data_IF_253199678447
#
_entry.id   IF_253199678447
#
_cell.length_a   1.000
_cell.length_b   1.000
_cell.length_c   1.000
_cell.angle_alpha   90.00
_cell.angle_beta   90.00
_cell.angle_gamma   90.00
#
_symmetry.space_group_name_H-M   'P 1'
#
loop_
_entity.id
_entity.type
_entity.pdbx_description
1 polymer ?
#
# COMPACT_ATOMS: atom_id res chain seq x y z
N UNK A 1 -3.29 15.53 41.05
CA UNK A 1 -3.30 15.61 39.70
C UNK A 1 -2.23 14.98 38.68
N UNK A 2 -3.52 13.82 37.90
CA UNK A 2 -2.87 13.01 36.78
C UNK A 2 -2.70 13.75 35.65
N UNK A 3 -1.46 14.39 35.37
CA UNK A 3 -1.23 14.64 33.91
C UNK A 3 -1.65 14.04 32.57
N UNK A 4 -2.30 14.06 32.25
CA UNK A 4 -2.77 13.91 31.10
C UNK A 4 -1.90 14.53 29.81
N UNK A 5 -1.14 13.66 29.67
CA UNK A 5 -0.09 13.64 28.75
C UNK A 5 -0.60 13.29 27.41
N UNK A 6 -1.00 14.33 26.25
CA UNK A 6 -1.58 14.04 25.15
C UNK A 6 -1.49 12.04 24.46
N UNK A 7 -2.14 11.65 24.22
CA UNK A 7 -1.92 10.89 23.79
C UNK A 7 -2.07 11.18 22.28
N UNK A 8 -0.96 11.60 21.12
CA UNK A 8 -0.87 11.57 19.80
C UNK A 8 -1.39 10.84 19.33
N UNK A 9 -2.75 11.38 18.95
CA UNK A 9 -3.80 9.98 18.17
C UNK A 9 -2.95 10.05 16.84
N UNK A 10 -2.41 8.22 16.97
CA UNK A 10 -1.75 7.54 15.83
C UNK A 10 -2.83 7.55 15.21
N UNK A 11 -2.25 8.01 13.56
CA UNK A 11 -3.24 7.76 12.08
C UNK A 11 -2.96 6.39 11.50
N UNK A 12 -4.18 5.66 12.42
CA UNK A 12 -3.87 4.16 11.94
C UNK A 12 -5.33 4.48 10.56
N UNK A 13 -4.15 3.18 9.87
CA UNK A 13 -4.95 3.11 8.46
C UNK A 13 -5.16 1.34 8.29
N UNK A 14 -5.66 0.65 7.56
CA UNK A 14 -5.46 -0.41 7.49
C UNK A 14 -5.66 -1.42 5.90
N UNK A 15 -5.26 -1.96 5.15
CA UNK A 15 -4.99 -2.67 4.13
C UNK A 15 -5.76 -3.70 4.27
N UNK A 16 -6.80 -3.98 2.93
CA UNK A 16 -7.17 -5.43 2.36
C UNK A 16 -6.60 -6.31 1.93
N UNK A 17 -6.26 -7.55 2.18
CA UNK A 17 -5.98 -8.67 1.75
C UNK A 17 -6.12 -9.00 0.06
N UNK A 18 -5.76 -9.24 -0.91
CA UNK A 18 -6.13 -9.89 -2.47
C UNK A 18 -6.85 -10.23 -2.42
N UNK A 19 -7.27 -11.64 -1.42
CA UNK A 19 -8.49 -12.07 -1.79
C UNK A 19 -9.90 -12.15 -0.95
N UNK A 20 -9.78 -10.48 -0.07
CA UNK A 20 -10.85 -10.47 0.57
C UNK A 20 -11.92 -9.70 -0.45
N UNK A 21 -11.50 -9.29 -1.37
CA UNK A 21 -12.89 -9.53 -3.04
C UNK A 21 -13.69 -7.92 -1.76
N UNK A 22 -15.14 -7.93 -2.65
CA UNK A 22 -16.03 -7.03 -2.08
C UNK A 22 -16.21 -6.79 -0.78
N UNK A 23 -16.01 -5.58 -0.14
CA UNK A 23 -16.37 -4.68 1.21
C UNK A 23 -17.29 -4.08 0.98
N UNK A 24 -18.29 -3.99 2.24
CA UNK A 24 -19.41 -3.33 2.09
C UNK A 24 -19.38 -1.92 2.68
N UNK A 25 -20.34 -1.02 2.60
CA UNK A 25 -20.34 0.24 3.33
C UNK A 25 -20.52 0.18 4.65
N UNK A 26 -21.39 -0.93 5.47
CA UNK A 26 -21.85 -1.22 6.48
C UNK A 26 -19.97 -1.50 7.04
N UNK A 27 -18.92 -2.44 6.65
CA UNK A 27 -18.36 -3.36 6.83
C UNK A 27 -17.26 -1.98 7.12
N UNK A 28 -17.14 -1.22 6.03
CA UNK A 28 -16.08 0.07 6.35
C UNK A 28 -16.23 1.12 6.93
N UNK A 29 -17.49 1.36 7.42
CA UNK A 29 -18.29 1.87 8.80
C UNK A 29 -17.66 1.54 9.68
N UNK A 30 -18.03 0.31 10.05
CA UNK A 30 -17.95 -0.18 11.56
C UNK A 30 -16.62 -0.32 11.73
N UNK A 31 -15.25 -0.54 10.61
CA UNK A 31 -13.90 -0.51 10.34
C UNK A 31 -13.53 1.00 11.30
N UNK A 32 -14.10 2.23 10.29
CA UNK A 32 -14.03 3.39 11.13
C UNK A 32 -14.71 3.78 12.06
N UNK A 33 -15.61 3.40 12.92
CA UNK A 33 -16.18 3.52 14.06
C UNK A 33 -15.50 2.59 15.13
N UNK A 34 -15.18 1.64 14.38
CA UNK A 34 -13.99 0.67 15.21
C UNK A 34 -13.01 1.38 16.40
N UNK A 35 -12.27 0.46 17.55
CA UNK A 35 -11.53 1.20 18.48
C UNK A 35 -10.39 1.71 17.98
N UNK A 36 -10.15 1.53 16.59
CA UNK A 36 -8.83 1.76 16.41
C UNK A 36 -9.23 2.95 15.41
N UNK A 37 -10.18 3.55 15.04
CA UNK A 37 -10.59 4.57 14.45
C UNK A 37 -10.11 4.58 12.91
N UNK A 38 -9.83 4.25 12.48
CA UNK A 38 -9.27 3.92 11.43
C UNK A 38 -9.94 5.37 9.49
N UNK A 39 -8.98 5.86 9.21
CA UNK A 39 -9.26 6.98 9.05
C UNK A 39 -8.33 7.11 7.20
N UNK A 40 -7.69 6.23 6.83
CA UNK A 40 -7.08 6.24 6.05
C UNK A 40 -7.06 4.21 5.76
N UNK A 41 -7.43 4.19 3.97
CA UNK A 41 -7.39 2.85 3.53
C UNK A 41 -6.75 2.41 2.79
N UNK A 42 -6.73 1.89 2.10
CA UNK A 42 -5.60 0.53 1.02
C UNK A 42 -5.93 -0.44 0.39
N UNK A 43 -6.65 -0.61 -0.53
CA UNK A 43 -7.28 -1.39 -1.68
C UNK A 43 -6.24 -2.13 -2.39
N UNK A 44 -6.33 -3.56 -2.37
CA UNK A 44 -5.83 -4.24 -3.37
C UNK A 44 -6.54 -3.89 -5.12
N UNK A 45 -5.57 -3.68 -5.67
CA UNK A 45 -6.34 -2.69 -7.52
C UNK A 45 -5.33 -3.72 -8.01
N UNK A 46 -4.52 -4.88 -8.10
CA UNK A 46 -4.34 -5.61 -8.84
C UNK A 46 -3.73 -6.83 -8.49
N UNK A 47 -3.81 -7.82 -8.57
CA UNK A 47 -3.10 -9.16 -8.22
C UNK A 47 -2.20 -9.75 -8.95
N UNK A 48 -1.10 -9.70 -9.38
CA UNK A 48 -0.12 -10.13 -10.37
C UNK A 48 -0.45 -10.04 -11.71
N UNK A 49 -1.43 -10.63 -13.13
CA UNK A 49 -2.24 -9.79 -14.33
C UNK A 49 -3.30 -9.60 -14.21
N UNK A 50 -4.17 -9.79 -13.06
CA UNK A 50 -5.60 -9.28 -13.09
C UNK A 50 -5.87 -7.93 -12.39
N UNK A 51 -6.82 -7.34 -12.76
CA UNK A 51 -7.11 -5.90 -12.28
C UNK A 51 -8.28 -6.66 -11.13
N UNK A 52 -8.43 -6.29 -10.01
CA UNK A 52 -9.56 -6.41 -9.11
C UNK A 52 -10.55 -5.68 -9.01
N UNK A 53 -11.55 -5.88 -9.76
CA UNK A 53 -12.83 -5.38 -10.24
C UNK A 53 -13.75 -4.72 -8.96
N UNK A 54 -12.98 -5.77 -8.00
CA UNK A 54 -13.89 -5.48 -6.28
C UNK A 54 -13.28 -4.03 -6.02
N UNK A 55 -11.98 -3.24 -6.49
CA UNK A 55 -11.28 -2.27 -5.98
C UNK A 55 -12.48 -1.09 -6.49
N UNK A 56 -13.01 -0.72 -7.11
CA UNK A 56 -14.44 0.05 -7.90
C UNK A 56 -15.38 -0.04 -7.04
N UNK A 57 -15.55 -1.16 -6.72
CA UNK A 57 -16.68 -1.12 -5.70
C UNK A 57 -16.78 -0.90 -4.19
N UNK A 58 -15.12 -0.83 -3.54
CA UNK A 58 -14.50 -0.58 -2.50
C UNK A 58 -14.20 0.65 -2.06
N UNK A 59 -13.87 1.77 -3.56
CA UNK A 59 -13.68 2.54 -3.36
C UNK A 59 -15.20 3.20 -3.38
N UNK A 60 -15.98 2.95 -4.01
CA UNK A 60 -17.32 3.73 -4.17
C UNK A 60 -18.14 3.52 -3.12
N UNK A 61 -18.03 2.68 -2.20
CA UNK A 61 -18.22 2.66 -0.68
C UNK A 61 -17.52 3.37 0.41
N UNK A 62 -16.22 3.18 0.04
CA UNK A 62 -15.16 4.11 0.82
C UNK A 62 -15.74 5.69 0.64
N UNK A 63 -15.93 6.28 -0.45
CA UNK A 63 -16.30 7.27 -1.06
C UNK A 63 -17.68 7.97 -0.30
N UNK A 64 -18.69 7.20 0.49
CA UNK A 64 -19.69 7.35 0.78
C UNK A 64 -19.68 8.14 2.35
N UNK A 65 -18.21 7.73 2.76
CA UNK A 65 -17.89 7.69 4.30
C UNK A 65 -16.44 8.95 4.62
N UNK A 66 -16.36 8.83 5.47
CA UNK A 66 -15.07 10.21 5.94
C UNK A 66 -13.69 9.72 6.28
N UNK A 67 -13.41 8.78 5.34
CA UNK A 67 -11.72 8.16 4.97
C UNK A 67 -11.09 9.37 4.81
N UNK A 68 -10.33 9.69 5.19
CA UNK A 68 -9.36 10.64 5.05
C UNK A 68 -8.93 10.72 3.50
N UNK A 69 -8.25 9.35 3.35
CA UNK A 69 -7.43 8.78 2.45
C UNK A 69 -7.98 7.64 1.49
N UNK A 70 -7.59 7.36 0.57
CA UNK A 70 -7.83 6.09 -0.06
C UNK A 70 -6.92 5.80 -0.98
N UNK A 71 -6.03 4.81 -0.83
CA UNK A 71 -4.68 4.51 -1.55
C UNK A 71 -4.99 3.12 -2.22
N UNK A 72 -3.81 2.87 -2.88
CA UNK A 72 -4.40 1.26 -4.06
C UNK A 72 -2.78 0.48 -3.57
N UNK A 73 -2.79 -0.61 -3.76
CA UNK A 73 -1.91 -1.35 -4.01
C UNK A 73 -1.80 -2.12 -5.43
N UNK A 74 -0.51 -2.53 -5.89
CA UNK A 74 -0.43 -3.25 -7.29
C UNK A 74 0.79 -4.22 -6.70
N UNK A 75 0.32 -5.39 -6.90
CA UNK A 75 1.43 -6.68 -7.22
C UNK A 75 2.08 -6.71 -8.29
N UNK A 76 2.59 -6.31 -8.22
CA UNK A 76 3.33 -6.83 -10.31
C UNK A 76 3.41 -8.09 -10.44
N UNK A 77 3.62 -8.53 -12.10
CA UNK A 77 4.33 -9.98 -11.88
C UNK A 77 5.03 -9.44 -13.38
N UNK A 78 6.01 -10.46 -13.68
CA UNK A 78 7.07 -10.34 -14.87
C UNK A 78 6.43 -11.49 -15.51
N UNK A 79 5.25 -11.73 -16.13
CA UNK A 79 4.48 -12.30 -16.84
C UNK A 79 3.75 -11.31 -17.72
N UNK A 80 3.81 -9.74 -17.18
CA UNK A 80 3.37 -8.79 -18.30
C UNK A 80 4.28 -7.66 -18.59
N UNK A 81 4.26 -7.19 -19.31
CA UNK A 81 4.96 -6.15 -19.45
C UNK A 81 4.31 -4.46 -18.33
N UNK A 82 5.45 -4.24 -17.46
CA UNK A 82 5.14 -2.58 -16.58
C UNK A 82 4.20 -1.70 -17.41
N UNK A 83 4.08 -1.44 -18.98
CA UNK A 83 3.47 -0.69 -19.05
C UNK A 83 1.77 -1.11 -19.42
N UNK A 84 1.97 -2.75 -19.53
CA UNK A 84 0.02 -3.46 -19.80
C UNK A 84 -0.55 -3.31 -18.42
N UNK A 85 0.17 -3.77 -17.57
CA UNK A 85 -0.04 -3.58 -15.94
C UNK A 85 -0.97 -2.63 -15.21
N UNK A 86 0.48 -1.54 -15.22
CA UNK A 86 0.33 0.22 -15.02
C UNK A 86 -0.93 0.79 -15.62
N UNK A 87 -1.24 0.82 -16.96
CA UNK A 87 -1.51 1.00 -17.84
C UNK A 87 -3.40 0.72 -17.87
N UNK A 88 -3.31 -0.68 -17.94
CA UNK A 88 -4.72 -1.05 -17.33
C UNK A 88 -5.53 -0.77 -15.75
N UNK A 89 -4.11 -0.91 -14.79
CA UNK A 89 -5.11 -0.33 -13.72
C UNK A 89 -5.17 0.99 -13.42
N UNK A 90 -4.27 1.81 -14.02
CA UNK A 90 -4.54 2.88 -14.04
C UNK A 90 -5.50 3.84 -14.79
N UNK A 91 -6.01 3.42 -15.94
CA UNK A 91 -6.90 3.75 -16.77
C UNK A 91 -8.27 3.24 -16.43
N UNK A 92 -8.56 2.27 -15.06
CA UNK A 92 -9.45 1.84 -14.45
C UNK A 92 -9.95 2.70 -13.12
N UNK A 93 -8.90 3.26 -12.67
CA UNK A 93 -9.21 3.61 -11.41
C UNK A 93 -9.85 4.91 -11.88
N UNK A 94 -9.06 5.75 -13.04
CA UNK A 94 -9.09 7.28 -13.05
C UNK A 94 -10.52 7.23 -14.06
N UNK A 95 -10.85 5.75 -14.43
CA UNK A 95 -12.00 6.01 -15.06
C UNK A 95 -13.20 5.91 -13.85
N UNK A 96 -12.81 6.04 -12.83
CA UNK A 96 -14.05 5.27 -11.66
C UNK A 96 -13.84 6.59 -10.60
N UNK A 97 -12.74 8.05 -11.57
CA UNK A 97 -12.44 9.03 -10.02
C UNK A 97 -12.38 8.72 -8.76
N UNK A 98 -11.41 7.48 -9.16
CA UNK A 98 -10.79 6.97 -7.96
C UNK A 98 -9.74 7.30 -7.42
N UNK A 99 -9.20 8.63 -8.10
CA UNK A 99 -8.14 9.49 -8.04
C UNK A 99 -7.98 10.45 -7.69
N UNK A 100 -6.98 10.90 -6.46
CA UNK A 100 -6.86 11.59 -5.56
C UNK A 100 -5.87 12.81 -5.81
N UNK A 101 -5.69 13.45 -5.13
CA UNK A 101 -4.30 14.27 -4.96
C UNK A 101 -3.60 13.71 -3.81
N UNK A 102 -4.12 13.37 -2.94
CA UNK A 102 -4.03 12.50 -1.79
C UNK A 102 -3.65 10.84 -1.62
N UNK A 103 -3.80 10.31 -2.99
CA UNK A 103 -4.13 9.15 -3.58
C UNK A 103 -2.42 8.41 -3.50
N UNK A 104 -1.87 7.80 -2.90
CA UNK A 104 -0.88 6.96 -3.37
C UNK A 104 -0.98 5.57 -3.68
N UNK A 105 -0.32 5.39 -4.95
CA UNK A 105 -0.26 3.53 -5.76
C UNK A 105 1.31 3.37 -4.91
N UNK A 106 0.73 2.00 -4.32
CA UNK A 106 2.19 1.70 -3.29
C UNK A 106 1.80 0.16 -4.94
N UNK A 107 3.26 0.25 -5.14
CA UNK A 107 3.88 -1.01 -5.61
C UNK A 107 4.72 -2.10 -4.81
N UNK A 108 3.89 -3.14 -4.40
CA UNK A 108 4.03 -4.03 -3.96
C UNK A 108 5.88 -5.12 -4.37
N UNK A 109 6.65 -4.90 -3.61
CA UNK A 109 7.96 -5.78 -3.84
C UNK A 109 8.47 -6.19 -2.90
N UNK A 110 7.79 -7.61 -2.50
CA UNK A 110 7.98 -8.63 -1.54
C UNK A 110 7.80 -9.69 -2.74
N UNK A 111 9.70 -10.82 -1.72
CA UNK A 111 9.56 -12.20 -2.43
C UNK A 111 8.59 -12.86 -2.71
N UNK A 112 7.08 -12.78 -2.30
CA UNK A 112 6.29 -13.60 -2.18
C UNK A 112 5.42 -13.69 -4.03
N UNK A 113 5.75 -12.51 -4.48
CA UNK A 113 5.49 -12.54 -5.93
C UNK A 113 6.44 -12.43 -6.72
N UNK A 114 5.49 -12.87 -7.80
CA UNK A 114 6.34 -13.16 -9.23
C UNK A 114 7.21 -12.27 -10.20
N UNK A 115 8.65 -11.90 -9.91
CA UNK A 115 9.66 -11.00 -9.76
C UNK A 115 10.71 -11.68 -10.95
N UNK A 116 11.61 -11.71 -11.66
CA UNK A 116 12.26 -12.17 -12.24
C UNK A 116 13.52 -12.79 -11.24
N UNK A 117 14.21 -13.52 -11.85
CA UNK A 117 15.78 -14.53 -10.71
C UNK A 117 16.72 -13.74 -10.46
N UNK A 118 16.89 -12.46 -11.48
CA UNK A 118 18.04 -11.73 -11.11
C UNK A 118 17.96 -10.10 -10.88
N UNK A 119 18.92 -9.87 -9.93
CA UNK A 119 18.30 -8.65 -9.06
C UNK A 119 18.38 -7.48 -10.53
N UNK A 120 19.02 -7.58 -11.24
CA UNK A 120 19.35 -6.61 -12.78
C UNK A 120 18.13 -6.20 -13.06
N UNK A 121 17.19 -7.71 -13.11
CA UNK A 121 15.90 -7.53 -13.85
C UNK A 121 14.83 -6.55 -13.14
N UNK A 122 15.03 -6.84 -12.03
CA UNK A 122 13.71 -6.83 -11.08
C UNK A 122 14.47 -5.52 -10.79
N UNK A 123 15.34 -4.36 -10.96
CA UNK A 123 15.67 -3.38 -10.70
C UNK A 123 15.37 -2.44 -12.05
N UNK A 124 15.39 -3.35 -12.95
CA UNK A 124 14.92 -2.84 -14.28
C UNK A 124 13.18 -2.09 -14.00
N UNK A 125 12.88 -3.84 -13.77
CA UNK A 125 11.39 -4.07 -14.24
C UNK A 125 10.62 -2.79 -12.86
N UNK A 126 11.09 -2.90 -11.76
CA UNK A 126 10.71 -1.76 -10.91
C UNK A 126 10.60 -0.36 -11.44
N UNK A 127 11.73 0.27 -12.06
CA UNK A 127 12.01 1.33 -12.96
C UNK A 127 11.04 1.53 -13.48
N UNK A 128 10.71 0.47 -14.73
CA UNK A 128 9.86 0.98 -15.80
C UNK A 128 8.42 1.03 -15.09
N UNK A 129 8.09 0.21 -14.40
CA UNK A 129 6.38 0.17 -13.70
C UNK A 129 6.18 1.43 -12.92
N UNK A 130 7.18 2.30 -12.24
CA UNK A 130 7.56 4.05 -11.48
C UNK A 130 7.11 4.55 -12.55
N UNK A 131 7.94 4.58 -13.94
CA UNK A 131 8.11 5.39 -15.06
C UNK A 131 7.19 5.82 -15.58
N UNK A 132 5.75 4.35 -16.27
CA UNK A 132 4.87 3.87 -16.35
C UNK A 132 3.57 4.60 -15.82
N UNK A 133 4.11 4.70 -13.97
CA UNK A 133 3.02 5.65 -13.55
C UNK A 133 3.22 6.81 -13.29
N UNK A 134 4.58 7.45 -13.56
CA UNK A 134 4.64 8.87 -14.03
C UNK A 134 4.16 9.34 -15.06
N UNK A 135 3.60 8.52 -15.72
CA UNK A 135 2.63 8.97 -17.54
C UNK A 135 0.57 9.44 -16.18
N UNK A 136 0.74 9.21 -15.37
CA UNK A 136 -0.73 9.11 -15.01
C UNK A 136 -0.78 10.23 -13.56
N UNK A 137 0.40 9.80 -12.93
CA UNK A 137 0.14 10.55 -11.27
C UNK A 137 1.90 11.33 -11.07
N UNK A 138 1.52 12.06 -9.95
CA UNK A 138 2.59 13.03 -10.09
C UNK A 138 3.93 11.86 -8.82
N UNK A 139 4.73 12.36 -8.99
CA UNK A 139 6.19 11.49 -7.83
C UNK A 139 5.75 11.23 -6.60
N UNK A 140 5.15 12.48 -5.65
CA UNK A 140 4.45 11.75 -4.74
C UNK A 140 3.25 11.41 -4.26
N UNK A 141 2.31 11.12 -5.17
CA UNK A 141 1.62 9.84 -4.89
C UNK A 141 1.85 8.24 -5.43
N UNK A 142 3.55 8.00 -5.38
CA UNK A 142 3.87 7.13 -5.93
C UNK A 142 4.74 6.36 -4.68
N UNK A 143 4.49 4.88 -4.48
CA UNK A 143 5.22 4.23 -3.00
C UNK A 143 5.81 2.88 -3.07
N UNK A 144 6.37 2.23 -2.71
CA UNK A 144 6.94 1.10 -2.43
C UNK A 144 6.24 0.23 -1.40
N UNK A 145 5.67 -0.61 -1.44
CA UNK A 145 5.59 -1.40 0.13
C UNK A 145 6.97 -2.74 0.08
N UNK A 146 7.53 -2.79 0.83
CA UNK A 146 8.56 -4.08 0.84
C UNK A 146 9.08 -4.20 2.14
N UNK A 147 9.91 -5.10 2.51
CA UNK A 147 10.72 -5.38 3.58
C UNK A 147 12.19 -5.14 3.99
N UNK A 148 13.04 -4.88 4.54
CA UNK A 148 14.83 -5.04 4.48
C UNK A 148 14.89 -6.21 3.46
N UNK A 149 14.27 -7.41 3.88
CA UNK A 149 14.75 -8.93 3.50
C UNK A 149 14.25 -8.90 2.05
N UNK A 150 13.22 -8.27 2.00
CA UNK A 150 12.43 -8.66 -0.18
C UNK A 150 13.13 -7.53 -0.59
N UNK A 151 13.47 -6.30 -0.38
CA UNK A 151 14.32 -5.40 -0.87
C UNK A 151 15.79 -5.81 -1.15
N UNK A 152 16.08 -6.54 -0.23
CA UNK A 152 17.73 -6.79 -0.62
C UNK A 152 18.08 -8.08 -1.75
N UNK A 153 17.05 -8.63 -1.12
CA UNK A 153 16.48 -10.38 -2.18
C UNK A 153 16.37 -10.01 -3.92
N UNK A 154 15.44 -8.72 -4.02
CA UNK A 154 14.97 -8.32 -5.43
C UNK A 154 16.00 -7.66 -5.71
N UNK A 155 16.10 -6.14 -5.36
CA UNK A 155 16.96 -5.90 -6.13
C UNK A 155 18.95 -5.34 -4.82
N UNK A 156 18.99 -6.10 -4.26
CA UNK A 156 20.27 -5.90 -3.85
C UNK A 156 20.23 -4.64 -2.95
N UNK A 157 21.38 -4.34 -1.95
CA UNK A 157 21.85 -3.46 -1.18
C UNK A 157 22.22 -1.89 -1.27
N UNK A 158 22.51 -1.84 -3.07
CA UNK A 158 23.04 -0.27 -2.84
C UNK A 158 21.85 0.15 -4.45
N UNK A 159 20.61 -0.84 -5.07
CA UNK A 159 19.71 -0.29 -5.43
C UNK A 159 18.59 0.81 -4.64
N UNK A 160 18.54 1.87 -5.28
CA UNK A 160 17.50 2.49 -4.36
C UNK A 160 16.54 3.20 -5.61
N UNK A 161 15.02 3.49 -4.90
CA UNK A 161 14.31 4.18 -5.88
C UNK A 161 13.43 5.46 -4.92
N UNK A 162 14.27 5.62 -4.24
CA UNK A 162 13.84 7.10 -3.07
C UNK A 162 14.69 8.18 -3.96
N UNK A 163 13.48 9.24 -3.93
CA UNK A 163 12.41 9.57 -3.07
C UNK A 163 11.43 8.82 -3.21
N UNK A 164 10.59 8.27 -3.41
CA UNK A 164 9.12 7.42 -3.70
C UNK A 164 9.31 7.35 -2.10
N UNK A 165 7.77 7.39 -1.46
CA UNK A 165 7.43 6.64 -0.71
C UNK A 165 7.90 5.49 -0.20
N UNK A 166 8.11 5.15 1.22
CA UNK A 166 7.93 3.88 1.90
C UNK A 166 7.10 3.40 2.54
N UNK A 167 6.57 2.01 2.27
CA UNK A 167 5.72 1.32 3.74
C UNK A 167 6.24 0.33 3.61
N UNK A 168 6.71 0.16 5.21
CA UNK A 168 7.37 -1.35 4.99
C UNK A 168 6.47 -1.97 6.09
N UNK A 169 6.57 -3.07 6.55
CA UNK A 169 6.31 -4.65 6.70
C UNK A 169 6.93 -4.71 8.03
N UNK A 170 6.78 -4.64 9.49
CA UNK A 170 7.63 -5.37 10.47
C UNK A 170 6.31 -5.95 11.39
N UNK A 171 5.94 -6.86 11.41
CA UNK A 171 5.03 -7.90 11.97
C UNK A 171 5.12 -8.00 13.49
N UNK A 172 5.72 -6.63 14.60
CA UNK A 172 6.18 -6.81 15.89
C UNK A 172 4.87 -6.35 16.92
N UNK A 173 3.55 -5.65 15.94
CA UNK A 173 2.35 -5.46 16.84
C UNK A 173 2.14 -3.68 17.39
N UNK A 174 3.29 -3.68 16.99
CA UNK A 174 3.79 -2.16 17.43
C UNK A 174 3.73 -0.82 15.98
N UNK A 175 2.35 -0.01 16.77
CA UNK A 175 1.91 0.81 15.92
C UNK A 175 3.35 2.32 16.08
N UNK A 176 4.27 1.81 15.84
CA UNK A 176 5.45 2.97 15.76
C UNK A 176 6.78 2.44 14.84
N UNK A 177 7.60 3.58 14.95
CA UNK A 177 8.81 3.61 13.71
C UNK A 177 9.55 3.80 14.29
N UNK A 178 10.00 3.01 15.52
CA UNK A 178 11.22 2.82 16.14
C UNK A 178 12.20 1.97 16.01
N UNK A 179 11.56 0.65 15.28
CA UNK A 179 12.33 -0.45 14.69
C UNK A 179 12.64 -0.29 13.04
N UNK A 180 12.19 0.82 12.86
CA UNK A 180 12.51 0.76 11.46
C UNK A 180 13.98 1.18 11.07
N UNK A 181 14.58 0.55 10.40
CA UNK A 181 16.67 0.48 9.88
C UNK A 181 16.47 1.00 8.26
N UNK A 182 17.61 1.38 7.90
CA UNK A 182 17.17 2.48 6.77
C UNK A 182 17.86 1.10 5.74
N UNK A 183 17.41 1.15 4.26
CA UNK A 183 17.19 0.55 3.40
C UNK A 183 16.92 0.79 1.68
N UNK A 184 17.66 0.36 0.76
CA UNK A 184 17.01 1.04 -0.59
C UNK A 184 17.32 2.29 -0.30
N UNK A 185 17.74 3.24 0.51
CA UNK A 185 18.11 4.82 0.62
C UNK A 185 17.26 5.60 0.83
N UNK A 186 16.16 5.24 1.99
CA UNK A 186 15.12 5.50 2.77
C UNK A 186 15.48 5.83 3.98
N UNK A 187 15.62 6.67 4.67
CA UNK A 187 15.82 7.22 5.67
C UNK A 187 14.85 7.07 6.79
N UNK A 188 13.51 7.58 6.49
CA UNK A 188 12.22 7.08 7.05
C UNK A 188 11.12 6.70 6.06
N UNK A 189 10.25 5.76 6.84
CA UNK A 189 8.72 5.11 6.21
C UNK A 189 7.92 6.55 6.28
N UNK A 190 7.13 6.09 4.64
CA UNK A 190 6.02 7.14 4.79
C UNK A 190 4.81 6.48 6.42
N UNK A 191 4.97 4.72 5.76
CA UNK A 191 3.69 3.53 6.71
C UNK A 191 4.60 2.40 6.99
N UNK A 192 3.92 2.33 8.04
CA UNK A 192 4.42 0.36 8.93
C UNK A 192 3.20 -0.37 8.64
N UNK A 193 3.34 -1.57 7.62
CA UNK A 193 2.50 -2.58 8.02
C UNK A 193 3.13 -3.65 9.60
N UNK A 194 2.44 -3.12 10.53
CA UNK A 194 2.48 -4.13 11.83
C UNK A 194 2.11 -5.14 12.81
N UNK A 195 0.88 -5.28 12.04
CA UNK A 195 0.25 -6.26 12.33
C UNK A 195 -0.33 -6.74 10.78
N UNK A 196 -0.59 -8.13 10.28
CA UNK A 196 -0.93 -8.89 9.56
C UNK A 196 -2.43 -10.07 9.92
N UNK A 197 -3.07 -10.22 9.31
CA UNK A 197 -4.55 -10.98 9.69
C UNK A 197 -5.44 -10.63 10.81
N UNK A 198 -5.08 -9.85 11.23
CA UNK A 198 -6.31 -8.95 12.25
C UNK A 198 -7.41 -9.11 11.88
N UNK A 199 -8.77 -9.88 12.38
CA UNK A 199 -10.14 -9.51 11.81
C UNK A 199 -10.81 -8.61 12.85
N UNK A 200 -10.87 -7.60 12.05
CA UNK A 200 -12.19 -6.41 12.73
C UNK A 200 -13.31 -6.78 11.86
N UNK A 201 -14.41 -6.15 12.58
CA UNK A 201 -15.55 -5.81 11.97
C UNK A 201 -16.31 -7.28 11.18
N UNK A 202 -15.51 -8.66 10.91
CA UNK A 202 -15.63 -9.73 10.95
C UNK A 202 -14.70 -9.87 9.36
N UNK A 203 -14.03 -8.82 8.94
CA UNK A 203 -13.00 -9.07 8.22
C UNK A 203 -11.79 -9.11 8.43
N UNK A 204 -10.87 -9.81 7.41
CA UNK A 204 -9.54 -10.04 7.58
C UNK A 204 -8.69 -9.14 6.63
N UNK A 205 -7.72 -8.08 7.43
CA UNK A 205 -7.12 -7.13 7.00
C UNK A 205 -5.81 -6.83 7.71
N UNK A 206 -4.79 -6.35 7.27
CA UNK A 206 -3.78 -5.85 7.89
C UNK A 206 -3.99 -4.47 8.42
N UNK A 207 -3.19 -3.99 9.36
CA UNK A 207 -3.02 -2.87 10.21
C UNK A 207 -1.89 -2.27 10.10
N UNK A 208 -2.11 -0.94 10.19
CA UNK A 208 -0.91 -0.36 9.58
C UNK A 208 -0.91 0.99 10.31
N UNK A 209 0.27 1.91 10.73
CA UNK A 209 0.75 3.42 11.24
C UNK A 209 1.08 4.51 10.28
N UNK A 210 0.39 5.18 9.90
CA UNK A 210 0.98 6.17 9.01
C UNK A 210 2.03 7.20 9.94
N UNK A 211 3.28 8.18 8.94
CA UNK A 211 3.58 9.08 10.00
C UNK A 211 2.63 10.29 9.52
#
# INVERSE_FOLDING_TARGET
MISFTGLLMQNLSFDLMEDTGRVTEQTLRCLQDSVFNYSHVVFPAQNGATFDINVILNFKAASKLKYSRVDYYIMPTSDKSPKEQIQQTMKRLIAANAISTNTTIWLDAETTHSYFSTQQENQKFISELIDELLLFILPSQIGIFSDYSSWRTLFGKQFSVSPFKLWYSNYNERADFEDFGEFGGWTEPAMKQYKGYAVVCDVELNQNVVR
#
